data_IF_101973760194
#
_entry.id   IF_101973760194
#
_cell.length_a   1.000
_cell.length_b   1.000
_cell.length_c   1.000
_cell.angle_alpha   90.00
_cell.angle_beta   90.00
_cell.angle_gamma   90.00
#
_symmetry.space_group_name_H-M   'P 1'
#
loop_
_entity.id
_entity.type
_entity.pdbx_description
1 polymer ?
#
# COMPACT_ATOMS: atom_id res chain seq x y z
N UNK A 1 4.75 6.83 12.49
CA UNK A 1 3.58 8.38 12.52
C UNK A 1 3.22 8.86 11.47
N UNK A 2 2.09 9.03 10.78
CA UNK A 2 1.74 10.62 10.42
C UNK A 2 0.28 10.19 9.41
N UNK A 3 0.15 11.50 9.24
CA UNK A 3 -1.63 12.13 9.81
C UNK A 3 -2.18 11.94 8.52
N UNK A 4 -3.41 11.78 8.33
CA UNK A 4 -4.85 11.80 7.47
C UNK A 4 -5.74 13.52 7.71
N UNK A 5 -5.03 13.65 9.39
CA UNK A 5 -5.71 14.31 10.25
C UNK A 5 -4.75 14.54 11.26
N UNK A 6 -4.79 15.95 11.18
CA UNK A 6 -3.36 16.79 12.91
C UNK A 6 -4.65 16.61 13.55
N UNK A 7 -4.36 15.63 14.99
CA UNK A 7 -5.51 15.80 15.85
C UNK A 7 -5.01 16.83 17.36
N UNK A 8 -3.68 16.87 17.10
CA UNK A 8 -3.63 17.38 18.77
C UNK A 8 -2.03 18.12 18.46
N UNK A 9 -1.50 19.11 19.23
CA UNK A 9 0.00 19.93 19.39
C UNK A 9 0.95 19.10 18.81
N UNK A 10 0.90 17.46 19.33
CA UNK A 10 1.74 16.78 19.09
C UNK A 10 2.31 16.83 17.54
N UNK A 11 1.01 15.89 17.25
CA UNK A 11 1.05 15.54 15.63
C UNK A 11 1.43 16.83 14.57
N UNK A 12 0.97 18.15 15.17
CA UNK A 12 1.19 19.38 14.34
C UNK A 12 2.33 19.93 14.44
N UNK A 13 2.86 19.67 15.55
CA UNK A 13 4.37 19.62 16.00
C UNK A 13 5.28 18.60 14.91
N UNK A 14 4.91 17.45 14.70
CA UNK A 14 6.09 16.21 14.10
C UNK A 14 5.56 16.71 12.32
N UNK A 15 4.37 16.91 12.36
CA UNK A 15 4.26 17.63 10.79
C UNK A 15 4.97 18.32 10.05
N UNK A 16 5.01 19.84 11.18
CA UNK A 16 5.79 21.33 10.68
C UNK A 16 7.56 20.71 10.77
N UNK A 17 7.57 19.59 11.62
CA UNK A 17 9.33 19.41 11.71
C UNK A 17 9.80 18.11 10.36
N UNK A 18 8.70 17.76 10.11
CA UNK A 18 8.96 16.51 8.60
C UNK A 18 9.02 17.84 7.15
N UNK A 19 7.84 18.48 7.71
CA UNK A 19 7.47 20.03 6.71
C UNK A 19 8.77 20.71 6.35
N UNK A 20 9.57 21.04 7.41
CA UNK A 20 10.95 21.10 7.16
C UNK A 20 12.15 20.46 6.88
N UNK A 21 12.45 19.22 7.00
CA UNK A 21 13.23 18.08 6.75
C UNK A 21 12.97 18.51 4.78
N UNK A 22 11.71 18.74 4.50
CA UNK A 22 11.53 18.33 3.19
C UNK A 22 12.09 19.93 2.66
N UNK A 23 11.72 20.64 3.09
CA UNK A 23 12.06 22.19 2.88
C UNK A 23 13.93 22.26 2.59
N UNK A 24 14.33 21.71 3.62
CA UNK A 24 16.07 21.06 3.82
C UNK A 24 16.55 20.47 2.78
N UNK A 25 15.60 19.50 2.06
CA UNK A 25 16.00 18.35 0.98
C UNK A 25 15.94 19.47 -0.50
N UNK A 26 15.07 20.04 -0.86
CA UNK A 26 14.39 20.92 -1.73
C UNK A 26 15.00 21.49 -2.22
N UNK A 27 15.68 22.69 -1.09
CA UNK A 27 16.65 23.66 -1.10
C UNK A 27 17.85 24.05 -1.08
N UNK A 28 18.64 22.53 -0.75
CA UNK A 28 20.16 22.40 -0.74
C UNK A 28 20.57 21.20 -1.78
N UNK A 29 20.88 21.62 -2.87
CA UNK A 29 21.51 19.84 -3.69
C UNK A 29 22.61 19.29 -2.74
N UNK A 30 23.29 19.64 -1.99
CA UNK A 30 24.29 18.42 -1.14
C UNK A 30 23.07 18.16 -0.53
N UNK A 31 22.30 18.32 0.18
CA UNK A 31 21.46 17.28 0.72
C UNK A 31 20.49 16.54 -0.21
N UNK A 32 20.34 17.16 -0.91
CA UNK A 32 19.07 15.73 -2.17
C UNK A 32 20.24 15.01 -2.72
N UNK A 33 20.89 15.01 -3.32
CA UNK A 33 22.43 14.79 -3.84
C UNK A 33 22.97 13.04 -3.41
N UNK A 34 23.24 13.22 -1.97
CA UNK A 34 23.76 11.97 -1.53
C UNK A 34 21.92 10.96 -1.78
N UNK A 35 20.93 11.17 -1.42
CA UNK A 35 19.98 10.31 -1.68
C UNK A 35 19.57 9.67 -2.73
N UNK A 36 20.14 10.59 -3.82
CA UNK A 36 19.53 10.30 -5.29
C UNK A 36 20.91 9.86 -6.29
N UNK A 37 22.13 9.54 -5.27
CA UNK A 37 23.45 9.64 -6.13
C UNK A 37 23.11 7.79 -7.04
N UNK A 38 23.50 8.39 -8.44
CA UNK A 38 23.49 7.01 -9.18
C UNK A 38 22.12 6.63 -9.48
N UNK A 39 20.99 7.59 -9.27
CA UNK A 39 19.85 7.14 -9.55
C UNK A 39 19.48 7.69 -10.94
N UNK A 40 18.58 7.11 -11.96
CA UNK A 40 18.36 8.09 -13.55
C UNK A 40 17.25 9.27 -13.33
N UNK A 41 17.70 9.96 -13.94
CA UNK A 41 17.02 11.21 -13.77
C UNK A 41 15.47 11.05 -13.79
N UNK A 42 14.44 10.40 -13.92
CA UNK A 42 13.40 10.20 -14.89
C UNK A 42 12.89 9.66 -13.08
N UNK A 43 13.65 9.03 -12.45
CA UNK A 43 13.63 8.34 -10.83
C UNK A 43 13.86 9.39 -10.11
N UNK A 44 14.54 10.04 -10.32
CA UNK A 44 14.85 11.57 -9.05
C UNK A 44 14.12 12.89 -9.50
N UNK A 45 13.42 12.66 -10.81
CA UNK A 45 12.39 13.78 -10.73
C UNK A 45 11.15 13.36 -10.29
N UNK A 46 10.85 12.22 -10.44
CA UNK A 46 9.45 11.57 -9.76
C UNK A 46 9.99 11.86 -8.53
N UNK A 47 10.47 11.47 -7.61
CA UNK A 47 10.33 11.49 -6.61
C UNK A 47 10.44 12.90 -6.25
N UNK A 48 11.25 13.98 -6.31
CA UNK A 48 11.10 15.18 -6.39
C UNK A 48 9.69 16.08 -6.66
N UNK A 49 8.96 15.38 -7.06
CA UNK A 49 7.84 15.83 -7.85
C UNK A 49 6.58 14.78 -6.36
N UNK A 50 7.69 14.06 -6.18
CA UNK A 50 5.99 13.16 -5.33
C UNK A 50 6.48 14.16 -4.13
N UNK A 51 7.95 14.23 -3.35
CA UNK A 51 8.06 15.13 -2.32
C UNK A 51 7.31 16.56 -2.22
N UNK A 52 7.83 17.08 -3.14
CA UNK A 52 6.49 18.25 -3.23
C UNK A 52 5.41 18.46 -3.14
N UNK A 53 4.49 17.39 -3.11
CA UNK A 53 3.14 16.75 -3.42
C UNK A 53 2.71 16.77 -1.73
N UNK A 54 3.60 16.03 -1.59
CA UNK A 54 3.41 15.39 0.17
C UNK A 54 3.89 16.62 1.12
N UNK A 55 4.83 17.65 0.49
CA UNK A 55 5.31 18.95 1.68
C UNK A 55 3.81 19.90 1.42
N UNK A 56 3.31 19.88 0.14
CA UNK A 56 1.81 20.77 0.27
C UNK A 56 0.87 19.96 1.15
N UNK A 57 0.82 19.07 1.02
CA UNK A 57 -0.45 17.97 1.59
C UNK A 57 0.33 18.09 3.46
N UNK A 58 1.10 18.18 3.41
CA UNK A 58 1.53 18.46 4.99
C UNK A 58 1.04 19.88 5.54
N UNK A 59 1.58 21.23 4.36
CA UNK A 59 1.05 22.18 4.84
C UNK A 59 -0.80 22.58 5.03
N UNK A 60 -1.76 21.87 4.04
CA UNK A 60 -2.80 21.68 4.25
C UNK A 60 -3.42 21.07 5.38
N UNK A 61 -2.88 20.08 5.97
CA UNK A 61 -3.11 19.56 7.35
C UNK A 61 -3.04 20.11 8.41
N UNK A 62 -1.89 20.92 8.70
CA UNK A 62 -1.64 22.48 9.79
C UNK A 62 -2.35 23.38 9.58
N UNK A 63 -2.29 23.77 8.33
CA UNK A 63 -3.41 24.72 8.41
C UNK A 63 -4.86 24.40 8.33
N UNK A 64 -5.28 23.36 8.24
CA UNK A 64 -6.79 22.92 8.99
C UNK A 64 -6.91 22.80 10.05
N UNK A 65 -5.62 22.22 10.57
CA UNK A 65 -5.94 21.89 12.16
C UNK A 65 -5.81 23.27 12.88
N UNK A 66 -4.76 24.37 12.08
CA UNK A 66 -4.53 25.55 12.92
C UNK A 66 -5.95 26.66 12.58
N UNK A 67 -6.59 26.59 11.67
CA UNK A 67 -7.95 27.42 11.39
C UNK A 67 -8.99 26.71 12.20
N UNK A 68 -9.46 25.34 12.50
CA UNK A 68 -9.98 24.55 13.53
C UNK A 68 -10.04 25.13 14.62
N UNK A 69 -8.30 25.54 15.29
CA UNK A 69 -8.35 26.06 16.48
C UNK A 69 -9.15 27.59 16.95
N UNK A 70 -8.93 28.25 15.58
CA UNK A 70 -9.32 29.49 15.56
C UNK A 70 -10.97 29.57 15.16
N UNK A 71 -11.56 28.14 15.09
CA UNK A 71 -12.61 28.40 15.07
C UNK A 71 -13.67 27.77 14.07
N UNK A 72 -12.75 27.80 12.65
CA UNK A 72 -13.09 27.15 11.22
C UNK A 72 -12.57 25.94 11.05
N UNK A 73 -13.50 24.91 11.45
CA UNK A 73 -13.42 23.73 11.47
C UNK A 73 -13.68 22.70 10.12
N UNK A 74 -14.23 23.75 8.73
CA UNK A 74 -14.85 22.70 7.59
C UNK A 74 -14.15 21.93 7.20
N UNK A 75 -12.63 22.67 7.11
CA UNK A 75 -12.11 21.15 6.44
C UNK A 75 -11.07 20.37 7.17
N UNK A 76 -11.39 20.28 8.34
CA UNK A 76 -10.92 19.33 9.54
C UNK A 76 -11.98 18.48 9.21
N UNK A 77 -13.40 18.20 9.01
CA UNK A 77 -14.31 18.29 9.55
C UNK A 77 -14.84 17.02 8.11
N UNK A 78 -13.98 17.65 6.72
CA UNK A 78 -14.50 17.27 5.62
C UNK A 78 -13.50 16.20 5.54
N UNK A 79 -12.36 16.47 5.87
CA UNK A 79 -11.48 15.07 6.13
C UNK A 79 -11.69 14.22 7.28
N UNK A 80 -12.48 14.09 8.28
CA UNK A 80 -12.81 13.54 9.32
C UNK A 80 -13.87 12.65 9.12
N UNK A 81 -14.23 12.94 7.78
CA UNK A 81 -15.51 12.23 6.36
C UNK A 81 -16.56 11.61 7.71
N UNK A 82 -17.05 10.34 7.86
CA UNK A 82 -17.58 10.12 8.83
C UNK A 82 -17.67 9.34 9.85
N UNK A 83 -16.59 9.42 10.43
CA UNK A 83 -15.61 8.65 11.45
C UNK A 83 -16.37 9.26 12.93
N UNK A 84 -17.12 8.68 13.57
CA UNK A 84 -17.83 9.49 14.60
C UNK A 84 -16.53 9.40 16.04
N UNK A 85 -15.67 8.72 15.85
CA UNK A 85 -14.47 8.82 16.49
C UNK A 85 -13.84 10.50 16.21
N UNK A 86 -13.21 10.82 15.24
CA UNK A 86 -12.52 11.61 14.61
C UNK A 86 -13.64 12.89 14.96
N UNK A 87 -14.86 12.96 14.83
CA UNK A 87 -15.80 13.94 14.84
C UNK A 87 -15.91 14.44 16.03
N UNK A 88 -15.65 13.60 17.10
CA UNK A 88 -15.61 14.05 18.29
C UNK A 88 -14.21 14.76 18.70
N UNK A 89 -12.88 14.58 17.72
CA UNK A 89 -11.51 14.81 18.13
C UNK A 89 -11.89 16.30 17.40
N UNK A 90 -12.28 16.81 16.11
CA UNK A 90 -12.95 17.79 15.67
C UNK A 90 -13.57 18.44 16.39
N UNK A 91 -14.42 18.70 17.30
CA UNK A 91 -15.26 19.33 17.65
C UNK A 91 -14.64 19.62 19.10
N UNK A 92 -13.95 18.90 19.89
CA UNK A 92 -12.81 19.25 20.78
C UNK A 92 -11.79 20.83 20.34
N UNK A 93 -11.29 19.93 19.23
CA UNK A 93 -10.39 21.25 19.01
C UNK A 93 -11.20 22.48 18.21
N UNK A 94 -12.23 22.60 17.47
CA UNK A 94 -12.81 23.15 16.71
C UNK A 94 -13.45 24.58 17.92
N UNK A 95 -13.46 24.05 19.77
CA UNK A 95 -13.81 24.16 20.38
C UNK A 95 -12.56 25.47 21.45
N UNK A 96 -11.58 24.92 20.59
CA UNK A 96 -10.27 25.65 21.31
C UNK A 96 -9.74 24.66 22.67
N UNK A 97 -10.36 23.77 22.68
CA UNK A 97 -10.10 22.74 24.17
C UNK A 97 -8.77 21.73 23.97
N UNK A 98 -7.86 21.48 24.56
CA UNK A 98 -6.85 21.12 25.30
C UNK A 98 -7.27 19.55 25.42
N UNK A 99 -7.01 18.75 25.24
CA UNK A 99 -6.97 17.37 25.77
C UNK A 99 -7.35 17.44 27.51
N UNK A 100 -6.05 18.15 28.09
CA UNK A 100 -6.31 18.26 29.20
C UNK A 100 -7.42 18.78 30.07
N UNK A 101 -8.05 20.07 29.25
CA UNK A 101 -9.08 21.14 29.47
C UNK A 101 -10.26 19.81 29.52
N UNK A 102 -10.63 19.15 28.55
CA UNK A 102 -11.26 18.49 27.93
C UNK A 102 -11.24 17.26 29.47
N UNK A 103 -10.72 16.88 29.91
CA UNK A 103 -10.35 15.57 31.05
C UNK A 103 -10.78 16.32 32.44
N UNK A 104 -10.40 17.82 32.34
CA UNK A 104 -10.42 18.43 33.12
C UNK A 104 -12.50 18.41 33.37
N UNK A 105 -12.71 19.15 32.46
CA UNK A 105 -14.50 19.69 32.62
C UNK A 105 -15.08 18.36 32.12
N UNK A 106 -14.79 17.00 32.08
CA UNK A 106 -15.26 15.48 32.42
C UNK A 106 -15.15 14.93 33.73
N UNK A 107 -13.98 15.11 34.33
CA UNK A 107 -13.80 14.86 35.88
C UNK A 107 -12.88 13.40 35.10
N UNK A 108 -12.38 13.05 34.13
CA UNK A 108 -11.80 12.47 34.07
C UNK A 108 -9.77 12.74 33.75
N UNK A 109 -8.89 11.60 34.43
CA UNK A 109 -7.83 11.83 34.07
C UNK A 109 -7.14 12.37 32.74
N UNK A 110 -5.89 12.94 32.31
CA UNK A 110 -5.62 13.84 31.34
C UNK A 110 -5.20 12.02 30.20
N UNK A 111 -4.56 11.27 30.68
CA UNK A 111 -4.12 9.97 30.13
C UNK A 111 -5.06 9.39 29.66
N UNK A 112 -6.21 9.51 30.16
CA UNK A 112 -7.37 8.69 29.40
C UNK A 112 -8.24 9.14 28.90
N UNK A 113 -7.96 10.54 28.49
CA UNK A 113 -8.86 11.54 27.23
C UNK A 113 -7.44 10.87 25.83
N UNK A 114 -6.28 11.06 26.70
CA UNK A 114 -5.24 10.87 25.46
C UNK A 114 -5.37 9.43 24.78
N UNK A 115 -5.65 8.24 25.81
CA UNK A 115 -5.76 6.52 25.46
C UNK A 115 -7.17 6.70 24.46
N UNK A 116 -8.27 7.49 24.58
CA UNK A 116 -9.65 7.62 23.85
C UNK A 116 -8.90 8.20 22.54
N UNK A 117 -8.54 9.76 22.47
CA UNK A 117 -8.19 9.69 20.85
C UNK A 117 -7.32 9.21 20.40
N UNK A 118 -6.50 8.30 21.00
CA UNK A 118 -5.38 7.78 20.31
C UNK A 118 -6.37 6.61 19.52
N UNK A 119 -7.46 5.97 20.11
CA UNK A 119 -7.81 4.44 19.63
C UNK A 119 -9.08 5.26 19.14
N UNK A 120 -9.09 6.93 18.62
CA UNK A 120 -10.69 7.28 18.34
C UNK A 120 -12.38 6.92 18.72
N UNK A 121 -11.82 6.71 20.00
CA UNK A 121 -13.26 6.26 21.36
C UNK A 121 -13.69 4.98 20.38
N UNK A 122 -12.82 4.30 20.39
CA UNK A 122 -13.52 3.16 19.46
C UNK A 122 -13.32 1.86 20.91
N UNK A 123 -12.73 2.10 22.42
CA UNK A 123 -12.64 1.42 23.06
C UNK A 123 -13.28 1.77 24.51
N UNK A 124 -13.87 2.29 24.03
CA UNK A 124 -15.08 3.26 25.17
C UNK A 124 -17.03 2.88 25.01
N UNK A 125 -17.35 2.72 26.07
CA UNK A 125 -18.90 2.50 26.44
C UNK A 125 -19.63 3.66 25.74
N UNK A 126 -20.64 3.14 24.70
CA UNK A 126 -21.67 3.90 24.15
C UNK A 126 -22.03 4.81 25.08
N UNK A 127 -22.30 4.81 26.24
CA UNK A 127 -22.83 5.97 27.41
C UNK A 127 -21.61 6.90 27.74
N UNK A 128 -20.48 6.65 27.77
CA UNK A 128 -19.18 7.71 27.78
C UNK A 128 -19.42 8.09 26.34
N UNK A 129 -19.18 7.78 25.32
CA UNK A 129 -19.17 8.09 23.97
C UNK A 129 -20.24 9.22 23.81
N UNK A 130 -21.34 8.71 23.96
CA UNK A 130 -22.88 10.39 24.16
C UNK A 130 -22.29 11.08 24.86
N UNK A 131 -21.95 10.99 26.41
CA UNK A 131 -21.86 12.29 27.35
C UNK A 131 -20.67 12.73 26.70
N UNK A 132 -19.47 12.13 26.14
CA UNK A 132 -18.61 13.44 25.65
C UNK A 132 -18.69 14.00 23.95
N UNK A 133 -19.56 13.58 23.44
CA UNK A 133 -20.75 14.01 22.23
C UNK A 133 -21.56 14.95 22.74
N UNK A 134 -22.24 14.81 23.63
CA UNK A 134 -23.13 15.90 24.54
C UNK A 134 -22.42 17.03 24.68
N UNK A 135 -21.21 16.90 25.56
CA UNK A 135 -20.24 17.78 26.00
C UNK A 135 -20.12 18.41 25.04
N UNK A 136 -19.50 18.11 23.86
CA UNK A 136 -18.49 18.33 22.77
C UNK A 136 -19.77 19.18 21.80
N UNK A 137 -21.20 19.08 22.13
CA UNK A 137 -21.99 19.73 21.38
C UNK A 137 -22.04 18.90 20.32
N UNK A 138 -21.92 17.75 19.80
CA UNK A 138 -21.92 17.16 18.45
C UNK A 138 -22.93 15.71 18.61
N UNK A 139 -24.36 16.53 17.48
CA UNK A 139 -25.16 15.57 17.60
C UNK A 139 -25.27 14.45 16.47
N UNK A 140 -24.47 13.09 16.67
CA UNK A 140 -24.69 12.14 15.87
C UNK A 140 -26.03 11.59 15.41
N UNK A 141 -26.07 11.40 14.20
CA UNK A 141 -27.28 10.51 13.72
C UNK A 141 -26.83 9.14 12.87
N UNK A 142 -27.56 7.90 13.32
CA UNK A 142 -27.33 6.92 12.24
C UNK A 142 -28.58 7.28 11.61
N UNK A 143 -28.08 7.39 9.89
CA UNK A 143 -28.40 6.81 8.95
C UNK A 143 -28.67 5.63 8.78
N UNK A 144 -29.54 5.05 8.30
CA UNK A 144 -30.11 3.46 7.87
C UNK A 144 -29.20 4.15 6.68
N UNK A 145 -28.03 2.87 6.60
CA UNK A 145 -27.67 3.16 4.96
C UNK A 145 -28.31 2.13 4.16
N UNK A 146 -28.14 2.52 2.42
CA UNK A 146 -28.87 1.28 2.11
C UNK A 146 -28.23 -0.14 1.81
N UNK A 147 -27.04 0.01 2.22
CA UNK A 147 -26.04 -1.10 2.74
C UNK A 147 -26.89 -1.73 3.76
N UNK A 148 -27.20 -2.89 3.74
CA UNK A 148 -28.18 -4.26 4.77
C UNK A 148 -27.07 -5.01 5.05
N UNK A 149 -26.11 -4.64 6.09
CA UNK A 149 -24.98 -5.05 6.40
C UNK A 149 -25.05 -6.04 7.45
N UNK A 150 -25.90 -6.48 7.63
CA UNK A 150 -26.56 -7.81 7.92
C UNK A 150 -27.26 -8.82 7.03
N UNK A 151 -27.25 -8.27 5.83
CA UNK A 151 -27.73 -9.36 4.72
C UNK A 151 -27.23 -9.30 3.50
N UNK A 152 -26.66 -8.68 3.01
CA UNK A 152 -25.57 -8.70 1.75
C UNK A 152 -24.79 -10.02 1.89
N UNK A 153 -25.34 -10.84 2.06
CA UNK A 153 -24.49 -12.39 1.70
C UNK A 153 -23.64 -12.22 0.35
N UNK A 154 -22.27 -12.30 1.08
CA UNK A 154 -21.42 -12.64 -0.41
C UNK A 154 -22.26 -13.59 -1.41
N UNK A 155 -22.91 -14.60 -0.96
CA UNK A 155 -23.70 -15.52 -1.76
C UNK A 155 -24.97 -15.21 -2.35
N UNK A 156 -25.44 -13.83 -2.61
CA UNK A 156 -26.70 -13.43 -3.37
C UNK A 156 -26.11 -12.91 -4.53
N UNK A 157 -24.81 -11.94 -4.54
CA UNK A 157 -24.84 -11.65 -5.82
C UNK A 157 -23.25 -12.07 -6.55
N UNK A 158 -22.56 -12.90 -5.43
CA UNK A 158 -21.40 -13.92 -5.82
C UNK A 158 -21.63 -14.90 -6.71
N UNK A 159 -20.89 -15.38 -7.45
CA UNK A 159 -21.17 -16.68 -8.35
C UNK A 159 -20.45 -17.54 -7.21
N UNK A 160 -21.95 -18.72 -7.03
CA UNK A 160 -21.17 -20.52 -6.37
C UNK A 160 -20.12 -20.37 -7.04
N UNK A 161 -19.81 -20.28 -8.50
CA UNK A 161 -18.14 -20.74 -8.70
C UNK A 161 -17.08 -19.96 -8.39
N UNK A 162 -17.06 -18.50 -8.15
CA UNK A 162 -16.43 -17.96 -7.99
C UNK A 162 -15.68 -18.25 -6.06
N UNK A 163 -16.80 -18.57 -5.57
CA UNK A 163 -16.73 -19.34 -3.64
C UNK A 163 -15.82 -20.61 -4.00
N UNK A 164 -16.02 -21.52 -4.87
CA UNK A 164 -15.75 -22.80 -5.29
C UNK A 164 -14.44 -22.39 -5.33
N UNK A 165 -14.11 -21.78 -6.08
CA UNK A 165 -12.68 -21.16 -6.80
C UNK A 165 -11.44 -20.77 -5.56
N UNK A 166 -12.42 -19.41 -4.63
CA UNK A 166 -11.63 -19.23 -3.57
C UNK A 166 -11.56 -20.42 -2.39
N UNK A 167 -11.90 -21.47 -1.76
CA UNK A 167 -11.98 -22.42 -1.11
C UNK A 167 -10.84 -23.36 -1.87
N UNK A 168 -11.33 -23.85 -2.73
CA UNK A 168 -9.94 -24.77 -3.48
C UNK A 168 -9.03 -24.47 -3.40
N UNK A 169 -8.72 -23.28 -3.77
CA UNK A 169 -7.38 -22.40 -4.24
C UNK A 169 -7.09 -21.76 -1.93
N UNK A 170 -7.64 -21.52 -1.44
CA UNK A 170 -7.70 -21.49 -0.30
C UNK A 170 -6.74 -22.64 0.72
N UNK A 171 -7.82 -23.67 0.47
CA UNK A 171 -7.31 -25.28 1.08
C UNK A 171 -6.14 -25.85 0.35
N UNK A 172 -5.63 -25.45 -0.99
CA UNK A 172 -4.41 -26.14 -1.77
C UNK A 172 -2.91 -25.05 -0.85
N UNK A 173 -3.35 -23.73 -0.62
CA UNK A 173 -2.52 -22.56 -0.19
C UNK A 173 -2.27 -22.81 1.29
N UNK A 174 -2.77 -23.10 2.31
CA UNK A 174 -2.93 -23.26 3.80
C UNK A 174 -3.45 -21.99 4.40
N UNK A 175 -4.53 -21.84 4.16
CA UNK A 175 -5.47 -20.25 4.68
C UNK A 175 -5.61 -20.65 5.72
N UNK A 176 -6.56 -22.12 6.25
CA UNK A 176 -7.00 -22.29 6.90
C UNK A 176 -6.59 -22.86 8.37
N UNK A 177 -5.14 -22.81 8.31
CA UNK A 177 -4.07 -23.70 9.34
C UNK A 177 -4.04 -22.90 10.73
N UNK A 178 -4.56 -21.62 10.49
CA UNK A 178 -4.30 -20.64 12.02
C UNK A 178 -5.74 -21.42 12.60
N UNK A 179 -6.50 -21.06 12.46
CA UNK A 179 -7.92 -21.58 12.67
C UNK A 179 -8.80 -22.86 13.30
N UNK A 180 -7.85 -23.89 12.49
CA UNK A 180 -8.74 -25.27 12.72
C UNK A 180 -8.78 -26.51 11.33
N UNK A 181 -8.99 -27.83 11.99
CA UNK A 181 -8.30 -28.26 10.87
C UNK A 181 -8.68 -28.44 9.18
N UNK A 182 -7.65 -28.55 8.68
CA UNK A 182 -7.66 -28.19 6.81
C UNK A 182 -9.08 -29.16 6.45
N UNK A 183 -9.69 -30.08 6.83
CA UNK A 183 -10.93 -30.45 7.01
C UNK A 183 -12.49 -30.36 7.46
N UNK A 184 -12.80 -29.09 7.60
CA UNK A 184 -13.52 -28.47 7.65
C UNK A 184 -14.71 -28.47 6.45
N UNK A 185 -15.84 -28.82 6.91
CA UNK A 185 -16.81 -29.05 5.66
C UNK A 185 -17.16 -27.89 4.93
N UNK A 186 -17.61 -28.24 3.71
CA UNK A 186 -17.86 -27.26 2.21
C UNK A 186 -18.59 -25.69 3.11
N UNK A 187 -19.66 -26.07 4.09
CA UNK A 187 -20.62 -24.97 4.57
C UNK A 187 -19.72 -24.12 5.61
N UNK A 188 -18.75 -24.74 6.53
CA UNK A 188 -18.26 -24.54 7.83
C UNK A 188 -16.97 -23.47 6.63
N UNK A 189 -16.17 -24.19 5.69
CA UNK A 189 -15.49 -23.40 4.91
C UNK A 189 -15.83 -21.87 4.30
N UNK A 190 -16.96 -22.25 3.77
CA UNK A 190 -17.89 -21.50 3.10
C UNK A 190 -18.25 -20.29 4.33
N UNK A 191 -18.59 -20.23 5.17
CA UNK A 191 -19.16 -19.25 6.13
C UNK A 191 -17.85 -18.48 7.17
N UNK A 192 -16.47 -19.40 7.29
CA UNK A 192 -15.19 -19.05 7.67
C UNK A 192 -15.04 -18.20 5.90
N UNK A 193 -14.72 -18.09 5.29
CA UNK A 193 -14.68 -17.25 4.32
C UNK A 193 -15.49 -16.16 4.28
N UNK A 194 -16.47 -15.90 3.84
CA UNK A 194 -18.02 -14.92 4.14
C UNK A 194 -17.03 -14.20 5.39
N UNK A 195 -16.95 -14.40 6.71
CA UNK A 195 -16.67 -13.95 7.81
C UNK A 195 -15.32 -13.05 7.61
N UNK A 196 -14.62 -13.48 6.89
CA UNK A 196 -12.84 -13.67 6.65
C UNK A 196 -12.83 -12.17 5.76
N UNK A 197 -13.33 -12.50 4.70
CA UNK A 197 -13.87 -11.16 3.71
C UNK A 197 -14.48 -10.31 4.41
N UNK A 198 -15.78 -10.62 5.10
CA UNK A 198 -16.34 -9.48 5.79
C UNK A 198 -15.56 -8.81 6.74
N UNK A 199 -15.18 -9.40 7.76
CA UNK A 199 -14.12 -8.82 9.17
C UNK A 199 -12.84 -8.02 8.00
N UNK A 200 -12.53 -8.09 7.32
CA UNK A 200 -11.58 -7.27 6.12
C UNK A 200 -12.13 -6.01 5.85
N UNK A 201 -13.29 -6.08 5.34
CA UNK A 201 -14.07 -5.26 4.45
C UNK A 201 -14.51 -4.49 5.35
N UNK A 202 -14.84 -4.49 6.93
CA UNK A 202 -15.67 -3.99 7.88
C UNK A 202 -14.10 -3.16 8.23
N UNK A 203 -13.35 -3.59 8.69
CA UNK A 203 -11.73 -3.16 9.21
C UNK A 203 -11.41 -1.88 8.41
N UNK A 204 -11.14 -2.40 6.85
CA UNK A 204 -10.37 -1.85 6.12
C UNK A 204 -10.94 -1.10 4.92
N UNK A 205 -12.18 -1.33 4.72
CA UNK A 205 -13.32 -0.62 3.83
C UNK A 205 -13.21 -1.86 2.43
N UNK A 206 -14.25 -1.95 1.91
CA UNK A 206 -14.24 -2.89 0.37
C UNK A 206 -12.80 -1.72 -0.30
N UNK A 207 -12.68 -2.89 -1.28
CA UNK A 207 -11.65 -2.46 -2.65
C UNK A 207 -12.27 -1.91 -3.38
N UNK A 208 -12.69 -0.22 -3.64
CA UNK A 208 -13.49 0.17 -4.83
C UNK A 208 -12.45 0.31 -6.14
N UNK A 209 -11.03 0.20 -6.20
CA UNK A 209 -10.54 0.48 -6.96
C UNK A 209 -8.78 -0.20 -7.00
N UNK A 210 -8.74 -1.88 -7.36
CA UNK A 210 -7.22 -2.13 -7.36
C UNK A 210 -7.04 -2.33 -8.37
N UNK A 211 -6.56 -1.44 -9.39
CA UNK A 211 -5.79 -1.60 -10.82
C UNK A 211 -4.84 -1.84 -10.70
N UNK A 212 -4.20 -2.92 -12.01
CA UNK A 212 -2.79 -3.11 -12.36
C UNK A 212 -2.84 -3.12 -13.72
N UNK A 213 -2.61 -2.54 -14.60
CA UNK A 213 -2.27 -2.48 -15.83
C UNK A 213 -3.01 -2.44 -16.88
N UNK A 214 -2.75 -0.88 -17.89
CA UNK A 214 -3.30 -0.95 -19.00
C UNK A 214 -4.66 -0.72 -19.18
N UNK A 215 -5.59 -1.77 -18.15
CA UNK A 215 -6.99 -1.39 -18.44
C UNK A 215 -7.98 -0.94 -17.40
N UNK A 216 -8.86 0.13 -17.15
CA UNK A 216 -8.98 0.36 -16.26
C UNK A 216 -10.50 -0.26 -16.22
N UNK A 217 -10.55 -1.43 -14.95
CA UNK A 217 -11.92 -1.77 -14.70
C UNK A 217 -12.14 -1.80 -12.88
N UNK A 218 -13.21 -1.59 -12.95
CA UNK A 218 -14.01 -1.73 -11.26
C UNK A 218 -13.98 -3.17 -10.98
N UNK A 219 -13.61 -3.36 -9.73
CA UNK A 219 -13.13 -4.47 -9.24
C UNK A 219 -13.57 -4.76 -7.68
N UNK A 220 -14.65 -3.25 -7.22
CA UNK A 220 -15.36 -3.62 -5.87
C UNK A 220 -15.93 -4.70 -5.22
N UNK A 221 -16.48 -5.22 -6.65
CA UNK A 221 -17.02 -6.68 -6.52
C UNK A 221 -17.07 -8.25 -6.67
N UNK A 222 -15.11 -7.77 -7.08
CA UNK A 222 -14.38 -9.00 -7.40
C UNK A 222 -14.21 -10.19 -5.87
N UNK A 223 -14.85 -11.22 -5.65
CA UNK A 223 -14.90 -11.81 -4.34
C UNK A 223 -13.08 -12.18 -4.65
N UNK A 224 -12.79 -12.52 -5.90
CA UNK A 224 -10.96 -13.19 -5.94
C UNK A 224 -10.21 -12.44 -5.25
N UNK A 225 -10.46 -11.38 -5.52
CA UNK A 225 -9.45 -10.19 -5.44
C UNK A 225 -9.14 -9.35 -3.97
N UNK A 226 -10.91 -9.25 -3.39
CA UNK A 226 -10.82 -9.05 -2.39
C UNK A 226 -10.42 -10.33 -0.72
N UNK A 227 -10.79 -11.62 -1.50
CA UNK A 227 -10.17 -12.69 -0.53
C UNK A 227 -8.49 -12.58 -0.71
N UNK A 228 -7.90 -12.49 -1.88
CA UNK A 228 -6.46 -12.45 -1.97
C UNK A 228 -6.10 -11.26 -1.61
N UNK A 229 -6.60 -10.16 -1.46
CA UNK A 229 -6.15 -8.88 -0.45
C UNK A 229 -6.28 -9.05 0.54
N UNK A 230 -7.18 -9.78 1.50
CA UNK A 230 -7.95 -10.20 2.94
C UNK A 230 -6.67 -10.82 3.43
N UNK A 231 -6.16 -11.82 2.25
CA UNK A 231 -4.90 -12.76 2.67
C UNK A 231 -3.68 -12.24 2.89
N UNK A 232 -3.12 -11.45 1.87
CA UNK A 232 -2.43 -10.55 2.00
C UNK A 232 -2.00 -9.45 3.65
N UNK A 233 -3.14 -8.98 3.81
CA UNK A 233 -3.24 -7.67 5.06
C UNK A 233 -2.72 -8.79 6.18
N UNK A 234 -3.53 -9.90 5.79
CA UNK A 234 -3.39 -10.45 7.81
C UNK A 234 -1.75 -11.23 7.68
N UNK A 235 -1.52 -11.75 6.35
CA UNK A 235 -0.21 -11.77 6.80
C UNK A 235 1.08 -10.62 6.87
N UNK A 236 0.72 -9.72 6.59
CA UNK A 236 1.11 -8.75 6.79
C UNK A 236 1.02 -8.05 7.95
N UNK A 237 0.09 -8.32 8.53
CA UNK A 237 -0.34 -7.62 9.92
C UNK A 237 0.61 -8.63 10.95
N UNK A 238 0.67 -10.13 10.47
CA UNK A 238 1.97 -10.81 11.30
C UNK A 238 3.11 -10.32 11.93
N UNK A 239 3.43 -9.91 10.11
CA UNK A 239 5.08 -9.63 10.01
C UNK A 239 5.32 -8.33 10.66
N UNK A 240 4.05 -6.95 10.81
CA UNK A 240 4.75 -5.90 11.41
C UNK A 240 4.25 -6.09 12.90
N UNK A 241 3.39 -6.86 13.18
CA UNK A 241 3.76 -7.16 14.69
C UNK A 241 4.78 -7.78 15.50
N UNK A 242 5.13 -8.80 14.70
CA UNK A 242 6.64 -9.47 14.89
C UNK A 242 7.40 -8.60 14.90
N UNK A 243 7.88 -7.48 14.29
CA UNK A 243 9.10 -6.89 14.05
C UNK A 243 8.98 -5.27 14.05
N UNK A 244 7.65 -5.17 14.74
CA UNK A 244 7.83 -3.28 14.72
C UNK A 244 8.19 -2.75 13.82
N UNK A 245 7.93 -2.79 12.84
CA UNK A 245 8.06 -1.97 11.25
C UNK A 245 7.71 -0.89 11.56
N UNK A 246 9.11 0.05 11.19
CA UNK A 246 8.66 1.40 10.61
C UNK A 246 9.39 1.89 9.45
N UNK A 247 8.16 2.69 8.61
CA UNK A 247 9.01 3.31 7.47
C UNK A 247 9.19 4.37 7.41
N UNK A 248 10.11 4.84 6.68
CA UNK A 248 10.97 6.13 6.35
C UNK A 248 10.52 6.81 4.93
N UNK A 249 9.88 7.82 4.22
CA UNK A 249 9.14 7.72 3.36
C UNK A 249 10.91 8.38 2.40
N UNK A 250 11.38 9.26 3.17
CA UNK A 250 12.60 9.91 2.59
C UNK A 250 14.09 9.35 1.90
N UNK A 251 13.92 7.97 2.47
CA UNK A 251 15.14 7.57 2.38
C UNK A 251 15.37 6.34 0.87
N UNK A 252 15.68 7.23 -0.25
CA UNK A 252 15.28 6.04 -1.41
C UNK A 252 16.47 5.86 -2.01
N UNK A 253 17.80 5.63 -0.64
CA UNK A 253 19.25 5.25 -1.48
C UNK A 253 19.51 3.98 -1.91
N UNK A 254 18.84 2.49 -1.28
CA UNK A 254 18.49 1.56 -1.37
C UNK A 254 18.20 0.95 -2.46
N UNK A 255 17.36 1.82 -3.47
CA UNK A 255 16.93 1.44 -4.98
C UNK A 255 17.36 0.92 -5.74
N UNK A 256 19.02 1.21 -5.99
CA UNK A 256 19.98 0.85 -6.79
C UNK A 256 20.16 -0.64 -5.94
N UNK A 257 20.57 -0.66 -4.97
CA UNK A 257 20.88 -2.06 -4.27
C UNK A 257 19.57 -3.03 -4.65
N UNK A 258 18.45 -2.65 -4.18
CA UNK A 258 17.29 -3.62 -4.74
C UNK A 258 17.42 -4.22 -6.24
N UNK A 259 17.59 -3.43 -6.90
CA UNK A 259 17.65 -3.63 -8.57
C UNK A 259 18.52 -5.14 -8.66
N UNK A 260 20.30 -4.76 -7.91
CA UNK A 260 21.12 -5.32 -8.34
C UNK A 260 20.73 -6.47 -7.72
N UNK A 261 19.79 -6.89 -6.97
CA UNK A 261 19.69 -8.26 -6.25
C UNK A 261 19.21 -9.29 -7.14
N UNK A 262 18.44 -8.54 -8.23
CA UNK A 262 18.21 -9.28 -9.51
C UNK A 262 19.28 -10.20 -10.02
N UNK A 263 21.06 -10.54 -10.08
CA UNK A 263 21.80 -10.81 -10.14
C UNK A 263 21.84 -12.33 -9.10
N UNK A 264 21.19 -12.30 -7.98
CA UNK A 264 21.23 -13.64 -7.23
C UNK A 264 19.95 -14.34 -7.59
N UNK A 265 20.37 -15.74 -7.34
CA UNK A 265 19.20 -16.54 -7.53
C UNK A 265 18.71 -16.87 -6.59
N UNK A 266 18.86 -16.14 -5.01
CA UNK A 266 17.82 -16.12 -3.92
C UNK A 266 17.85 -14.17 -4.34
N UNK A 267 17.65 -13.67 -5.00
CA UNK A 267 17.56 -12.31 -5.35
C UNK A 267 15.87 -11.36 -4.69
N UNK A 268 14.86 -12.68 -4.68
CA UNK A 268 13.77 -12.24 -4.34
C UNK A 268 13.20 -12.65 -2.86
N UNK A 269 14.19 -13.82 -2.44
CA UNK A 269 14.31 -13.35 -0.78
C UNK A 269 15.55 -12.45 -0.09
N UNK A 270 16.31 -12.28 -0.72
CA UNK A 270 16.83 -11.03 -0.03
C UNK A 270 16.38 -9.18 -0.41
N UNK A 271 15.61 -9.67 -1.67
CA UNK A 271 14.81 -8.30 -1.54
C UNK A 271 13.59 -8.16 -0.72
N UNK A 272 12.75 -9.20 -0.03
CA UNK A 272 11.93 -9.00 0.88
C UNK A 272 12.69 -8.95 1.98
N UNK A 273 13.61 -9.18 2.89
CA UNK A 273 14.52 -8.58 3.65
C UNK A 273 15.18 -7.64 3.87
N UNK A 274 15.78 -6.81 2.56
CA UNK A 274 15.98 -5.82 2.60
C UNK A 274 14.72 -4.45 2.49
N UNK A 275 13.41 -4.84 1.95
CA UNK A 275 12.39 -3.97 2.25
C UNK A 275 11.88 -4.13 3.62
N UNK A 276 11.82 -5.10 4.23
CA UNK A 276 11.72 -5.06 5.76
C UNK A 276 12.16 -4.48 6.47
N UNK A 277 13.26 -4.06 6.38
CA UNK A 277 14.73 -3.33 7.11
C UNK A 277 14.16 -1.75 6.42
N UNK A 278 13.96 -1.60 5.48
CA UNK A 278 13.40 -0.43 5.17
C UNK A 278 11.80 -0.21 5.18
N UNK A 279 11.02 -1.02 6.36
CA UNK A 279 9.89 -0.55 6.92
C UNK A 279 8.68 -0.78 5.70
N UNK A 280 9.13 -1.80 4.69
CA UNK A 280 7.75 -1.92 3.78
C UNK A 280 7.72 -3.49 3.51
N UNK A 281 6.97 -4.01 3.62
CA UNK A 281 6.31 -5.75 4.09
C UNK A 281 6.24 -6.44 2.53
N UNK A 282 6.99 -6.88 2.30
CA UNK A 282 6.41 -7.25 1.02
C UNK A 282 6.04 -8.86 0.87
N UNK A 283 4.82 -9.27 0.86
CA UNK A 283 3.96 -10.33 0.83
C UNK A 283 4.10 -10.83 -0.93
N UNK A 284 4.40 -12.36 -0.90
CA UNK A 284 3.99 -13.23 -2.11
C UNK A 284 2.76 -14.34 -1.21
N UNK A 285 1.63 -14.24 -2.62
CA UNK A 285 0.72 -14.63 -1.92
C UNK A 285 0.17 -15.58 -3.77
N UNK A 286 -0.04 -16.62 -4.39
CA UNK A 286 -0.38 -16.97 -4.90
C UNK A 286 -1.34 -16.21 -5.91
N UNK A 287 -1.63 -16.04 -6.89
CA UNK A 287 -3.07 -16.25 -7.60
C UNK A 287 -4.23 -16.81 -7.71
N UNK A 288 -5.55 -16.48 -7.09
CA UNK A 288 -6.21 -16.71 -7.57
C UNK A 288 -6.74 -17.16 -8.69
N UNK A 289 -7.24 -18.38 -9.19
CA UNK A 289 -7.38 -18.28 -10.68
C UNK A 289 -8.89 -17.52 -11.01
N UNK A 290 -8.59 -16.94 -12.42
CA UNK A 290 -9.49 -15.68 -12.48
C UNK A 290 -9.05 -14.30 -12.57
N UNK A 291 -8.13 -13.92 -11.52
CA UNK A 291 -7.64 -12.87 -11.21
C UNK A 291 -6.82 -12.12 -12.56
N UNK A 292 -6.69 -10.89 -12.94
CA UNK A 292 -6.11 -9.83 -13.67
C UNK A 292 -4.49 -9.22 -12.86
N UNK A 293 -4.92 -9.42 -11.66
CA UNK A 293 -3.59 -8.83 -11.08
C UNK A 293 -2.28 -9.30 -10.59
N UNK A 294 -1.30 -8.58 -10.70
CA UNK A 294 0.10 -9.06 -10.85
C UNK A 294 0.53 -8.96 -9.46
N UNK A 295 0.36 -7.30 -9.02
CA UNK A 295 0.99 -7.04 -7.57
C UNK A 295 -0.16 -6.27 -7.10
N UNK A 296 0.02 -5.70 -5.67
CA UNK A 296 -0.52 -3.96 -5.08
C UNK A 296 -0.31 -3.87 -4.14
N UNK A 297 0.37 -2.57 -3.78
CA UNK A 297 0.15 -1.38 -2.97
C UNK A 297 -0.22 -1.25 -1.98
N UNK A 298 -0.23 -1.28 -0.93
CA UNK A 298 -1.39 -0.39 -0.27
C UNK A 298 -0.94 -0.38 1.50
N UNK A 299 -1.59 1.00 1.91
CA UNK A 299 -0.69 1.38 3.64
C UNK A 299 -1.62 0.20 4.72
N UNK A 300 -0.72 -0.34 5.74
CA UNK A 300 -1.65 -1.21 6.96
C UNK A 300 -1.13 -0.06 7.54
N UNK A 301 -1.66 0.32 8.38
CA UNK A 301 -1.34 1.29 9.88
C UNK A 301 0.03 2.17 9.73
N UNK A 302 -0.25 3.02 8.35
CA UNK A 302 1.32 3.21 7.78
C UNK A 302 2.49 2.68 7.62
N UNK A 303 2.20 1.29 7.37
CA UNK A 303 3.40 0.36 6.84
C UNK A 303 3.33 0.35 5.61
N UNK A 304 4.06 0.51 4.44
CA UNK A 304 3.29 0.30 3.64
C UNK A 304 3.34 -1.50 3.09
N UNK A 305 2.63 -1.69 2.28
CA UNK A 305 2.64 -3.25 2.00
C UNK A 305 2.46 -3.48 0.28
N UNK A 306 3.41 -4.58 0.11
CA UNK A 306 3.25 -4.76 -1.34
C UNK A 306 3.04 -6.22 -1.57
N UNK A 307 1.87 -6.40 -1.98
CA UNK A 307 1.21 -7.73 -2.60
C UNK A 307 1.61 -8.22 -3.77
N UNK A 308 2.22 -9.77 -3.94
CA UNK A 308 2.55 -9.93 -5.48
C UNK A 308 2.17 -11.52 -5.50
N UNK A 309 1.09 -11.49 -6.69
CA UNK A 309 0.38 -12.64 -6.87
C UNK A 309 1.22 -13.44 -7.50
N UNK A 310 2.61 -13.43 -8.19
CA UNK A 310 3.22 -13.77 -8.75
C UNK A 310 2.99 -14.93 -9.90
N UNK A 311 1.52 -14.45 -10.43
CA UNK A 311 1.18 -15.18 -11.71
C UNK A 311 1.38 -15.66 -12.63
N UNK A 312 2.53 -15.13 -13.35
CA UNK A 312 4.05 -14.97 -14.12
C UNK A 312 5.40 -15.31 -13.42
N UNK A 313 5.80 -16.47 -13.01
CA UNK A 313 6.73 -16.70 -12.37
C UNK A 313 7.67 -17.08 -13.43
N UNK A 314 8.18 -15.24 -13.36
CA UNK A 314 10.02 -15.26 -14.47
C UNK A 314 10.22 -14.38 -13.73
N UNK A 315 11.53 -14.14 -13.86
CA UNK A 315 12.48 -13.15 -13.12
C UNK A 315 12.40 -11.66 -13.94
N UNK A 316 11.88 -11.26 -15.28
CA UNK A 316 11.73 -10.31 -15.36
C UNK A 316 10.21 -9.67 -14.50
N UNK A 317 8.99 -10.24 -14.85
CA UNK A 317 7.82 -10.04 -14.21
C UNK A 317 8.09 -9.90 -13.01
N UNK A 318 8.89 -10.52 -11.94
CA UNK A 318 8.85 -10.58 -10.81
C UNK A 318 9.47 -9.02 -10.64
N UNK A 319 10.78 -8.84 -10.75
CA UNK A 319 11.33 -7.25 -10.88
C UNK A 319 10.75 -6.68 -11.17
N UNK A 320 10.21 -6.18 -12.47
CA UNK A 320 9.01 -5.14 -12.90
C UNK A 320 7.92 -5.16 -12.47
N UNK A 321 7.30 -5.98 -11.73
CA UNK A 321 6.20 -5.45 -10.60
C UNK A 321 6.90 -5.51 -9.72
N UNK A 322 7.48 -5.94 -8.67
CA UNK A 322 7.90 -5.11 -7.30
C UNK A 322 8.91 -4.08 -7.74
N UNK A 323 9.01 -3.43 -8.61
CA UNK A 323 9.52 -2.05 -8.65
C UNK A 323 8.31 -1.27 -9.10
N UNK A 324 7.59 -1.80 -9.61
CA UNK A 324 6.47 -1.17 -9.79
C UNK A 324 5.42 -0.80 -8.50
N UNK A 325 5.45 -1.72 -7.54
CA UNK A 325 4.73 -1.55 -6.90
C UNK A 325 5.46 -0.93 -5.74
N UNK A 326 6.59 -0.89 -5.50
CA UNK A 326 7.89 0.37 -5.20
C UNK A 326 7.66 1.84 -5.69
N UNK A 327 7.26 1.67 -6.62
CA UNK A 327 6.97 3.22 -7.43
C UNK A 327 6.05 3.98 -6.82
N UNK A 328 4.45 3.09 -6.74
CA UNK A 328 3.65 3.21 -5.63
C UNK A 328 4.09 3.87 -4.23
N UNK A 329 4.82 3.10 -3.58
CA UNK A 329 5.39 3.18 -2.73
C UNK A 329 5.88 4.67 -2.08
N UNK A 330 7.04 4.89 -3.00
CA UNK A 330 7.57 5.94 -3.01
C UNK A 330 7.08 7.51 -3.70
N UNK A 331 6.09 6.80 -4.91
CA UNK A 331 6.07 8.24 -5.72
C UNK A 331 4.60 8.42 -5.32
N UNK A 332 3.64 7.67 -4.33
CA UNK A 332 2.20 8.02 -4.29
C UNK A 332 1.75 7.46 -2.36
N UNK A 333 2.97 7.57 -1.77
CA UNK A 333 2.74 6.95 -0.04
C UNK A 333 1.83 7.86 0.50
N UNK A 334 1.48 9.24 0.22
CA UNK A 334 0.42 9.61 0.73
C UNK A 334 -0.86 10.22 0.29
N UNK A 335 -0.86 10.60 -1.01
CA UNK A 335 -1.48 10.24 -2.22
C UNK A 335 -2.37 9.52 -2.72
N UNK A 336 -2.06 8.53 -2.96
CA UNK A 336 -2.39 7.23 -3.52
C UNK A 336 -3.24 6.36 -3.14
N UNK A 337 -1.48 5.99 -1.93
CA UNK A 337 -2.21 4.59 -0.97
C UNK A 337 -2.61 4.44 0.20
N UNK A 338 -3.11 6.02 0.67
CA UNK A 338 -3.55 5.63 1.88
C UNK A 338 -5.47 5.98 1.86
N UNK A 339 -6.03 6.68 0.48
CA UNK A 339 -6.82 6.58 0.25
C UNK A 339 -7.41 5.25 -0.23
N UNK A 340 -6.61 3.99 -0.02
CA UNK A 340 -6.62 2.73 -0.61
C UNK A 340 -7.12 2.59 -2.34
N UNK A 341 -7.95 3.78 -2.93
CA UNK A 341 -9.22 3.79 -3.87
C UNK A 341 -9.29 5.08 -4.20
N UNK A 342 -9.40 5.19 -5.46
CA UNK A 342 -9.79 6.75 -5.93
C UNK A 342 -11.32 6.79 -5.98
N UNK A 343 -11.68 6.87 -4.80
CA UNK A 343 -13.31 6.99 -4.16
C UNK A 343 -13.89 8.23 -5.21
N UNK A 344 -13.14 8.97 -5.44
CA UNK A 344 -13.27 10.75 -6.07
C UNK A 344 -12.40 11.26 -6.89
N UNK A 345 -11.80 10.32 -8.17
CA UNK A 345 -10.42 10.98 -8.84
C UNK A 345 -10.92 10.42 -10.38
N UNK A 346 -10.75 11.46 -11.31
CA UNK A 346 -11.18 11.30 -12.41
C UNK A 346 -10.03 10.19 -12.85
N UNK A 347 -10.26 9.60 -13.83
CA UNK A 347 -10.03 8.58 -14.88
C UNK A 347 -8.54 8.61 -15.24
N UNK A 348 -8.25 10.43 -15.04
CA UNK A 348 -7.04 10.43 -15.92
C UNK A 348 -5.76 10.84 -15.03
N UNK A 349 -6.08 11.02 -13.87
CA UNK A 349 -5.13 11.05 -12.72
C UNK A 349 -4.70 9.67 -12.49
N UNK A 350 -5.25 8.49 -12.41
CA UNK A 350 -5.17 7.34 -12.33
C UNK A 350 -4.37 6.81 -13.18
N UNK A 351 -4.04 6.75 -14.60
CA UNK A 351 -3.66 6.77 -15.77
C UNK A 351 -2.26 7.18 -15.62
N UNK A 352 -1.92 8.65 -15.04
CA UNK A 352 -0.75 9.00 -14.69
C UNK A 352 -0.39 8.32 -14.03
N UNK A 353 -0.44 7.91 -12.86
CA UNK A 353 -0.20 7.38 -11.39
C UNK A 353 0.09 6.07 -11.91
N UNK A 354 -0.20 5.22 -12.46
CA UNK A 354 -0.01 3.88 -13.33
C UNK A 354 0.90 4.14 -14.31
N UNK A 355 1.18 5.37 -14.89
CA UNK A 355 1.84 5.60 -15.96
C UNK A 355 3.68 5.86 -14.93
N UNK A 356 3.60 6.68 -14.00
CA UNK A 356 4.84 7.52 -13.39
C UNK A 356 5.30 5.69 -12.80
N UNK A 357 4.40 4.87 -12.10
CA UNK A 357 4.95 3.88 -11.05
C UNK A 357 5.63 2.72 -12.67
N UNK A 358 5.19 2.69 -13.86
CA UNK A 358 5.52 1.64 -14.86
C UNK A 358 6.87 2.68 -15.53
N UNK A 359 6.96 3.80 -15.65
CA UNK A 359 8.04 4.87 -15.86
C UNK A 359 9.07 4.76 -14.63
N UNK A 360 9.15 4.92 -13.54
CA UNK A 360 9.75 4.40 -12.50
C UNK A 360 10.42 3.05 -12.22
N UNK A 361 9.95 2.09 -12.59
CA UNK A 361 10.32 0.66 -12.60
C UNK A 361 10.98 0.60 -13.42
N UNK A 362 10.36 0.92 -15.05
CA UNK A 362 11.57 0.90 -15.88
C UNK A 362 13.19 1.24 -15.84
N UNK A 363 13.18 2.70 -15.32
CA UNK A 363 13.89 3.44 -15.46
C UNK A 363 15.17 2.87 -13.75
N UNK A 364 14.71 2.62 -13.01
CA UNK A 364 15.26 2.17 -11.82
C UNK A 364 15.91 0.62 -12.48
N UNK A 365 15.43 -0.03 -13.19
CA UNK A 365 15.78 -1.05 -13.32
C UNK A 365 16.69 -1.02 -15.08
N UNK A 366 16.56 -0.57 -15.95
CA UNK A 366 17.54 0.21 -17.33
C UNK A 366 16.78 1.31 -17.33
N UNK A 367 17.83 2.50 -17.51
CA UNK A 367 18.00 3.15 -17.11
C UNK A 367 17.92 4.56 -18.56
N UNK A 368 16.68 4.81 -18.93
CA UNK A 368 16.39 4.83 -20.65
C UNK A 368 17.28 5.70 -21.31
N UNK A 369 18.15 6.22 -21.05
CA UNK A 369 19.55 6.98 -21.64
C UNK A 369 20.39 5.37 -21.88
N UNK A 370 20.59 4.49 -20.88
CA UNK A 370 21.00 3.41 -21.23
C UNK A 370 20.96 2.48 -22.27
N UNK A 371 19.15 2.60 -22.26
CA UNK A 371 18.98 1.58 -23.18
C UNK A 371 18.71 2.15 -24.62
N UNK A 372 18.38 3.59 -24.97
CA UNK A 372 18.27 3.95 -26.19
C UNK A 372 19.93 4.01 -26.90
N UNK A 373 20.96 3.85 -26.11
CA UNK A 373 21.93 3.95 -26.41
C UNK A 373 22.77 2.36 -26.65
N UNK A 374 22.10 1.16 -26.31
CA UNK A 374 22.33 0.10 -25.89
C UNK A 374 21.60 -0.61 -27.56
N UNK A 375 22.66 -1.61 -27.83
CA UNK A 375 22.54 -2.38 -29.36
C UNK A 375 21.63 -3.60 -28.88
N UNK A 376 21.44 -3.83 -27.76
CA UNK A 376 20.65 -5.22 -26.58
C UNK A 376 18.72 -4.49 -27.24
N UNK A 377 18.76 -3.33 -27.53
CA UNK A 377 17.43 -2.64 -27.78
C UNK A 377 17.12 -3.64 -29.08
N UNK A 378 17.69 -3.44 -30.18
CA UNK A 378 17.50 -4.18 -31.43
C UNK A 378 18.10 -5.66 -31.79
N UNK A 379 19.01 -5.88 -30.98
CA UNK A 379 19.71 -7.35 -30.86
C UNK A 379 18.63 -8.71 -31.38
N UNK A 380 19.35 -10.10 -31.61
CA UNK A 380 18.64 -11.43 -31.46
C UNK A 380 20.09 -12.13 -30.85
N UNK A 381 20.81 -11.60 -30.17
CA UNK A 381 22.17 -12.68 -29.74
C UNK A 381 21.81 -11.99 -28.19
N UNK A 382 21.52 -13.33 -27.47
CA UNK A 382 21.98 -13.44 -26.49
C UNK A 382 23.15 -12.60 -25.16
N UNK A 383 24.10 -13.07 -26.24
CA UNK A 383 25.41 -12.44 -25.68
C UNK A 383 25.53 -11.04 -25.66
N UNK A 384 24.64 -10.07 -26.50
CA UNK A 384 24.53 -8.73 -26.30
C UNK A 384 23.84 -8.40 -25.25
N UNK A 385 22.82 -9.31 -24.79
CA UNK A 385 22.00 -9.05 -23.63
C UNK A 385 22.57 -9.09 -22.30
N UNK A 386 23.29 -10.52 -22.24
CA UNK A 386 23.84 -10.65 -20.92
C UNK A 386 24.82 -9.98 -20.66
N UNK A 387 25.59 -9.30 -21.78
CA UNK A 387 27.02 -8.10 -21.59
C UNK A 387 26.14 -6.83 -21.16
N UNK A 388 24.92 -6.24 -21.63
CA UNK A 388 24.32 -5.13 -21.57
C UNK A 388 23.55 -5.57 -19.83
N UNK A 389 23.25 -6.82 -19.65
CA UNK A 389 22.61 -6.65 -18.40
C UNK A 389 23.56 -6.71 -17.24
N UNK A 390 25.38 -7.56 -17.70
CA UNK A 390 26.42 -7.03 -16.34
C UNK A 390 26.72 -5.93 -16.56
N UNK A 391 26.71 -4.94 -17.39
CA UNK A 391 27.34 -3.58 -17.69
C UNK A 391 25.91 -2.37 -16.56
N UNK A 392 25.08 -3.10 -16.39
CA UNK A 392 23.75 -2.96 -15.23
C UNK A 392 23.59 -3.27 -14.08
N UNK A 393 24.44 -4.43 -13.94
CA UNK A 393 24.56 -5.40 -12.51
C UNK A 393 23.51 -6.01 -12.11
N UNK A 394 22.44 -6.16 -13.22
CA UNK A 394 21.08 -7.29 -13.66
C UNK A 394 21.07 -8.31 -14.00
N UNK A 395 19.95 -8.70 -13.66
CA UNK A 395 19.84 -10.39 -14.22
C UNK A 395 19.17 -10.08 -15.87
N UNK A 396 20.08 -10.83 -16.61
CA UNK A 396 19.55 -10.67 -18.13
C UNK A 396 18.09 -11.01 -18.46
N UNK A 397 17.71 -11.41 -17.74
CA UNK A 397 16.08 -11.82 -18.01
C UNK A 397 15.03 -10.70 -18.04
N UNK A 398 15.39 -9.96 -17.30
CA UNK A 398 14.92 -8.40 -17.01
C UNK A 398 15.05 -7.56 -18.29
N UNK A 399 16.36 -7.84 -19.22
CA UNK A 399 16.73 -6.78 -20.72
C UNK A 399 15.90 -7.42 -21.57
N UNK A 400 15.63 -9.19 -21.32
CA UNK A 400 14.99 -9.97 -22.02
C UNK A 400 13.87 -9.49 -22.05
N UNK A 401 13.07 -9.31 -20.79
CA UNK A 401 11.58 -8.84 -20.64
C UNK A 401 10.97 -7.63 -20.94
N UNK A 402 12.33 -6.68 -21.22
CA UNK A 402 11.92 -5.79 -21.80
C UNK A 402 12.09 -5.46 -23.40
N UNK A 403 13.17 -6.16 -23.62
CA UNK A 403 13.19 -6.55 -25.38
C UNK A 403 11.41 -7.07 -25.95
N UNK A 404 11.03 -8.20 -25.22
CA UNK A 404 10.04 -8.78 -25.13
C UNK A 404 8.59 -7.64 -25.38
N UNK A 405 8.74 -6.95 -24.81
CA UNK A 405 7.64 -6.03 -24.15
C UNK A 405 7.34 -4.98 -25.25
N UNK A 406 8.53 -4.30 -25.63
CA UNK A 406 9.01 -3.04 -26.77
C UNK A 406 8.48 -3.70 -27.75
N UNK A 407 8.86 -4.92 -28.76
CA UNK A 407 8.90 -5.49 -29.44
C UNK A 407 6.95 -6.22 -29.34
N UNK A 408 6.56 -6.71 -28.63
CA UNK A 408 5.09 -7.28 -28.55
C UNK A 408 5.09 -8.56 -29.12
N UNK A 409 6.49 -9.17 -28.68
CA UNK A 409 7.05 -10.38 -28.96
C UNK A 409 7.36 -11.22 -28.19
N UNK A 410 7.06 -12.19 -27.07
CA UNK A 410 6.83 -13.07 -26.13
C UNK A 410 7.72 -14.30 -26.55
N UNK A 411 8.02 -14.86 -27.52
CA UNK A 411 9.19 -15.53 -27.83
C UNK A 411 10.21 -15.46 -27.97
N UNK A 412 10.75 -14.26 -28.04
CA UNK A 412 11.90 -13.95 -28.13
C UNK A 412 12.71 -14.17 -26.77
N UNK A 413 14.37 -14.62 -26.87
CA UNK A 413 14.68 -15.24 -25.64
C UNK A 413 13.66 -15.92 -24.56
N UNK A 414 12.71 -16.59 -24.53
CA UNK A 414 11.50 -16.90 -23.78
C UNK A 414 12.60 -17.99 -22.98
N UNK A 415 13.46 -18.34 -23.16
CA UNK A 415 14.29 -19.80 -22.52
C UNK A 415 15.83 -19.18 -21.44
N UNK A 416 14.99 -17.67 -21.67
CA UNK A 416 16.37 -16.69 -20.56
C UNK A 416 15.96 -15.65 -19.66
N UNK A 417 14.30 -15.94 -19.69
CA UNK A 417 13.37 -15.34 -18.48
C UNK A 417 13.42 -16.03 -17.10
N UNK A 418 13.89 -17.36 -16.90
CA UNK A 418 13.70 -17.55 -15.89
C UNK A 418 12.58 -18.09 -15.27
N UNK A 419 11.96 -18.50 -15.58
CA UNK A 419 10.55 -19.12 -15.78
C UNK A 419 11.19 -20.17 -14.19
N UNK A 420 9.65 -20.34 -13.56
CA UNK A 420 9.67 -21.50 -12.30
C UNK A 420 10.78 -21.16 -11.05
N UNK A 421 11.13 -19.89 -11.59
CA UNK A 421 12.69 -20.10 -10.11
C UNK A 421 12.21 -18.64 -9.09
N UNK A 422 10.34 -18.04 -8.73
CA UNK A 422 10.98 -16.90 -7.93
C UNK A 422 9.77 -17.60 -6.78
N UNK A 423 9.24 -18.37 -6.90
CA UNK A 423 7.63 -18.91 -6.22
C UNK A 423 8.70 -19.61 -5.60
N UNK A 424 9.60 -20.31 -5.59
CA UNK A 424 10.48 -21.40 -4.73
C UNK A 424 10.94 -20.51 -3.21
N UNK A 425 11.29 -19.10 -3.60
CA UNK A 425 12.16 -17.94 -2.63
C UNK A 425 10.93 -17.53 -1.87
N UNK A 426 9.90 -17.03 -2.27
CA UNK A 426 8.89 -16.87 -1.44
C UNK A 426 7.89 -17.00 -0.83
N UNK A 427 7.02 -18.16 -1.70
CA UNK A 427 6.13 -19.19 -1.14
C UNK A 427 6.33 -20.65 -0.49
N UNK A 428 7.37 -20.85 -0.91
CA UNK A 428 7.88 -22.38 -0.41
C UNK A 428 8.33 -22.51 0.65
N UNK A 429 9.67 -21.38 0.46
CA UNK A 429 10.26 -21.19 1.96
C UNK A 429 9.44 -21.16 2.98
N UNK A 430 8.71 -20.21 3.35
CA UNK A 430 7.31 -19.92 4.06
C UNK A 430 6.74 -21.55 4.51
N UNK A 431 6.83 -22.47 4.20
CA UNK A 431 5.84 -23.53 4.28
C UNK A 431 7.06 -24.74 5.58
N UNK A 432 8.06 -24.12 5.83
CA UNK A 432 9.38 -24.84 6.26
C UNK A 432 9.78 -24.68 7.43
N UNK A 433 9.24 -23.68 8.29
CA UNK A 433 9.39 -23.04 9.61
C UNK A 433 7.84 -22.26 10.40
#
# INVERSE_FOLDING_TARGET
MEFSVILNEREARDARAIASEIDELLSSARAFEPIVAGLPPQVVDGFRNAIKTERKELEALIKAYEAAKSGDFKDLEHRAENDPGLTLIVARIARGLTQKELARKLGLKEQQVQRYEADRYSSISLANFRRIARFLGVDWKMGLSSWFGGGRNIARDVSALEVKKVLKHARANGWFEDDGPATLADEDSFNYLQRYVSDHILKYGSPSLLRTGMNVQDHSEDLLLLAWKARVTRRAEQIITAHAVTYRPLDITWLIELARLSQHGDGPARARDLLLSKGIVLVAEPQIPGMKVDGAAFLLENVPVVGLTLRRDTVDNFWFTLLHEIGHVILHYRTGLRTGFFDDTDKADVDEIEQEANEFASNVLIPEERWKRSPARITKSAAVVEKFAKELEINPAIVCGRIQKERGNYAIFSNLIGRGTVRKHLIESSKGT
#
